data_IF_506029366818
#
_entry.id   IF_506029366818
#
_cell.length_a   1.000
_cell.length_b   1.000
_cell.length_c   1.000
_cell.angle_alpha   90.00
_cell.angle_beta   90.00
_cell.angle_gamma   90.00
#
_symmetry.space_group_name_H-M   'P 1'
#
loop_
_entity.id
_entity.type
_entity.pdbx_description
1 polymer ?
#
# COMPACT_ATOMS: atom_id res chain seq x y z
N UNK A 1 31.70 17.06 5.29
CA UNK A 1 31.95 19.02 4.71
C UNK A 1 30.78 18.84 3.95
N UNK A 2 29.59 19.20 4.24
CA UNK A 2 28.39 19.76 4.21
C UNK A 2 28.05 21.57 4.50
N UNK A 3 28.54 22.30 3.32
CA UNK A 3 27.74 23.84 3.89
C UNK A 3 26.47 24.06 3.75
N UNK A 4 25.72 23.92 4.61
CA UNK A 4 24.33 24.94 4.65
C UNK A 4 24.18 26.20 4.71
N UNK A 5 24.11 27.03 3.80
CA UNK A 5 23.71 28.62 3.38
C UNK A 5 23.26 29.29 4.53
N UNK A 6 23.20 30.33 4.60
CA UNK A 6 22.44 31.11 5.97
C UNK A 6 21.22 31.60 5.17
N UNK A 7 20.17 32.02 5.61
CA UNK A 7 19.78 33.24 5.48
C UNK A 7 18.65 33.64 6.96
N UNK A 8 19.09 34.78 7.70
CA UNK A 8 18.48 34.12 8.97
C UNK A 8 16.84 34.90 9.19
N UNK A 9 16.17 33.97 10.00
CA UNK A 9 14.92 34.28 10.27
C UNK A 9 14.83 34.23 11.69
N UNK A 10 14.80 36.09 12.19
CA UNK A 10 14.88 36.44 13.22
C UNK A 10 13.32 35.75 13.99
N UNK A 11 13.52 34.32 15.05
CA UNK A 11 12.30 34.26 16.01
C UNK A 11 13.10 34.39 17.47
N UNK A 12 12.32 34.93 18.04
CA UNK A 12 12.14 35.75 19.23
C UNK A 12 12.78 34.25 20.25
N UNK A 13 13.53 34.07 20.69
CA UNK A 13 14.13 33.49 21.95
C UNK A 13 13.28 33.77 23.20
N UNK A 14 11.95 33.10 23.35
CA UNK A 14 11.59 32.89 24.80
C UNK A 14 13.21 31.87 25.89
N UNK A 15 13.36 32.88 26.16
CA UNK A 15 14.28 32.29 27.34
C UNK A 15 13.83 31.44 28.48
N UNK A 16 13.23 30.04 28.28
CA UNK A 16 12.94 28.96 29.30
C UNK A 16 14.05 28.94 30.14
N UNK A 17 13.48 29.51 31.54
CA UNK A 17 14.99 29.07 32.55
C UNK A 17 14.81 27.58 33.00
N UNK A 18 15.94 26.77 31.99
CA UNK A 18 16.30 25.73 32.36
C UNK A 18 16.30 25.43 34.15
N UNK A 19 15.62 25.10 34.71
CA UNK A 19 16.25 24.56 36.09
C UNK A 19 16.94 23.45 35.88
N UNK A 20 18.17 23.13 36.49
CA UNK A 20 19.17 21.98 36.56
C UNK A 20 17.85 21.16 37.05
N UNK A 21 18.00 19.93 36.72
CA UNK A 21 16.83 18.78 37.19
C UNK A 21 18.07 18.18 37.65
N UNK A 22 18.17 18.44 39.12
CA UNK A 22 19.43 17.86 39.99
C UNK A 22 19.56 16.22 38.97
N UNK A 23 20.27 15.90 39.03
CA UNK A 23 20.99 14.36 38.22
C UNK A 23 19.79 13.23 39.05
N UNK A 24 18.91 12.76 38.22
CA UNK A 24 18.25 11.79 37.98
C UNK A 24 18.95 10.73 38.77
N UNK A 25 18.86 10.06 40.59
CA UNK A 25 19.60 9.51 40.74
C UNK A 25 19.98 7.96 39.41
N UNK A 26 20.96 7.81 39.42
CA UNK A 26 21.72 7.31 37.93
C UNK A 26 20.93 5.97 37.90
N UNK A 27 19.66 5.80 37.49
CA UNK A 27 18.80 4.37 37.53
C UNK A 27 19.65 3.47 36.55
N UNK A 28 20.09 2.29 37.31
CA UNK A 28 20.70 1.67 36.80
C UNK A 28 20.29 1.33 35.37
N UNK A 29 21.30 1.28 34.15
CA UNK A 29 21.15 1.20 32.96
C UNK A 29 20.14 -0.09 32.79
N UNK A 30 20.23 -1.48 33.58
CA UNK A 30 18.78 -2.34 33.78
C UNK A 30 17.08 -1.80 33.06
N UNK A 31 16.94 -0.86 34.05
CA UNK A 31 15.88 -0.23 34.51
C UNK A 31 15.52 0.31 33.37
N UNK A 32 16.66 1.23 32.75
CA UNK A 32 16.32 2.22 31.25
C UNK A 32 15.94 1.21 30.14
N UNK A 33 16.52 -0.02 30.22
CA UNK A 33 16.13 -0.99 29.07
C UNK A 33 15.09 -1.90 29.63
N UNK A 34 14.73 -1.75 30.68
CA UNK A 34 13.33 -2.41 31.06
C UNK A 34 11.99 -1.32 30.57
N UNK A 35 11.96 0.00 30.79
CA UNK A 35 11.29 1.16 30.62
C UNK A 35 11.22 1.03 28.77
N UNK A 36 12.49 1.03 28.05
CA UNK A 36 12.96 1.03 26.55
C UNK A 36 12.53 -0.12 25.70
N UNK A 37 12.36 -1.46 26.11
CA UNK A 37 11.72 -2.11 26.10
C UNK A 37 9.89 -2.67 25.68
N UNK A 38 9.38 -1.70 26.27
CA UNK A 38 8.12 -1.46 26.42
C UNK A 38 8.04 0.25 25.58
N UNK A 39 8.23 0.37 24.82
CA UNK A 39 7.75 1.53 24.38
C UNK A 39 7.65 1.31 23.09
N UNK A 40 6.41 1.39 21.87
CA UNK A 40 6.60 1.76 20.68
C UNK A 40 7.45 2.04 19.83
N UNK A 41 7.59 1.92 18.96
CA UNK A 41 8.51 2.01 18.13
C UNK A 41 9.11 3.78 17.60
N UNK A 42 7.88 4.55 17.42
CA UNK A 42 7.91 6.21 17.18
C UNK A 42 8.48 6.47 18.79
N UNK A 43 8.04 6.43 20.12
CA UNK A 43 8.82 6.80 21.24
C UNK A 43 9.98 6.08 21.65
N UNK A 44 10.21 5.18 21.09
CA UNK A 44 11.74 4.53 21.16
C UNK A 44 12.60 5.22 20.33
N UNK A 45 11.95 5.87 19.19
CA UNK A 45 12.70 6.83 18.22
C UNK A 45 13.02 7.97 19.38
N UNK A 46 11.77 8.43 19.73
CA UNK A 46 12.11 9.59 20.40
C UNK A 46 12.98 9.95 21.73
N UNK A 47 12.61 8.43 22.40
CA UNK A 47 13.32 8.54 23.43
C UNK A 47 15.09 8.28 23.17
N UNK A 48 15.41 7.68 22.19
CA UNK A 48 16.90 7.98 21.48
C UNK A 48 17.59 9.48 21.70
N UNK A 49 16.46 10.34 21.31
CA UNK A 49 17.13 11.49 21.02
C UNK A 49 17.09 12.55 22.23
N UNK A 50 16.75 12.06 23.18
CA UNK A 50 17.02 12.86 24.60
C UNK A 50 18.11 13.09 25.29
N UNK A 51 18.33 12.05 25.65
CA UNK A 51 19.65 11.38 26.23
C UNK A 51 20.87 10.38 25.45
N UNK A 52 22.09 10.22 25.76
CA UNK A 52 23.03 9.54 25.19
C UNK A 52 23.14 8.37 26.39
N UNK A 53 22.63 8.02 27.47
CA UNK A 53 21.97 6.65 27.64
C UNK A 53 21.04 5.89 27.06
N UNK A 54 19.96 6.88 26.83
CA UNK A 54 18.36 6.63 25.90
C UNK A 54 19.02 6.23 24.26
N UNK A 55 20.17 7.17 24.30
CA UNK A 55 20.57 7.01 22.65
C UNK A 55 21.55 5.59 22.24
N UNK A 56 22.31 5.38 23.43
CA UNK A 56 23.24 4.42 23.33
C UNK A 56 22.49 3.12 23.72
N UNK A 57 21.32 2.79 24.67
CA UNK A 57 20.44 1.48 24.83
C UNK A 57 19.33 1.83 23.72
N UNK A 58 19.03 2.05 22.89
CA UNK A 58 18.04 2.20 21.72
C UNK A 58 18.93 1.80 20.41
N UNK A 59 20.27 1.41 20.57
CA UNK A 59 20.95 0.54 18.88
C UNK A 59 20.80 -0.52 19.54
N UNK A 60 20.16 -1.27 20.63
CA UNK A 60 20.26 -2.78 20.56
C UNK A 60 19.02 -3.14 20.05
N UNK A 61 19.49 -3.82 18.81
CA UNK A 61 18.53 -4.83 17.95
C UNK A 61 17.30 -5.27 18.62
N UNK A 62 17.84 -6.01 19.61
CA UNK A 62 16.95 -6.69 20.27
C UNK A 62 15.24 -5.85 20.72
N UNK A 63 15.49 -4.95 20.86
CA UNK A 63 14.87 -3.33 21.57
C UNK A 63 13.76 -3.32 20.16
N UNK A 64 14.55 -3.32 18.65
CA UNK A 64 13.34 -3.14 17.62
C UNK A 64 13.03 -4.24 17.14
N UNK A 65 13.61 -5.25 17.39
CA UNK A 65 12.96 -7.28 17.04
C UNK A 65 11.87 -7.20 17.65
N UNK A 66 11.79 -6.52 19.14
CA UNK A 66 10.74 -7.08 19.72
C UNK A 66 9.48 -5.99 19.17
N UNK A 67 9.87 -5.09 18.80
CA UNK A 67 9.14 -3.58 17.96
C UNK A 67 8.32 -4.00 16.95
N UNK A 68 9.20 -4.35 15.86
CA UNK A 68 9.22 -5.16 14.87
C UNK A 68 7.85 -6.18 15.30
N UNK A 69 8.02 -7.32 15.51
CA UNK A 69 7.42 -8.60 15.85
C UNK A 69 6.18 -7.92 16.70
N UNK A 70 6.10 -7.21 17.00
CA UNK A 70 4.91 -6.17 17.59
C UNK A 70 3.71 -5.28 16.62
N UNK A 71 4.91 -4.71 15.39
CA UNK A 71 3.50 -4.20 14.78
C UNK A 71 3.60 -5.16 13.38
N UNK A 72 4.85 -5.79 13.29
CA UNK A 72 4.24 -6.86 12.19
C UNK A 72 5.23 -8.15 12.47
N UNK A 73 4.11 -9.07 13.02
CA UNK A 73 3.76 -10.17 13.70
C UNK A 73 4.93 -11.40 12.48
N UNK A 74 4.50 -11.58 11.16
CA UNK A 74 5.27 -11.70 10.11
C UNK A 74 7.10 -11.53 10.28
N UNK A 75 7.12 -11.06 11.22
CA UNK A 75 8.66 -10.85 10.81
C UNK A 75 9.49 -11.64 12.07
N UNK A 76 8.49 -12.33 12.97
CA UNK A 76 9.09 -12.98 14.42
C UNK A 76 9.35 -14.22 13.31
N UNK A 77 9.33 -15.02 12.36
CA UNK A 77 9.67 -16.15 11.32
C UNK A 77 11.45 -16.19 11.26
N UNK A 78 11.78 -17.23 11.38
CA UNK A 78 13.01 -17.63 11.23
C UNK A 78 13.68 -16.76 10.05
N UNK A 79 13.13 -16.89 9.66
CA UNK A 79 13.61 -16.59 7.71
C UNK A 79 13.54 -15.71 7.53
N UNK A 80 12.71 -15.33 8.07
CA UNK A 80 12.55 -13.27 8.28
C UNK A 80 13.33 -12.61 9.08
N UNK A 81 13.65 -13.04 10.20
CA UNK A 81 14.54 -12.43 11.00
C UNK A 81 15.74 -12.86 10.07
N UNK A 82 16.16 -13.97 9.79
CA UNK A 82 17.80 -13.71 8.94
C UNK A 82 17.54 -12.90 7.54
N UNK A 83 16.60 -12.54 7.46
CA UNK A 83 16.80 -11.82 5.59
C UNK A 83 16.81 -9.97 6.82
N UNK A 84 16.26 -9.66 7.55
CA UNK A 84 15.92 -8.32 8.36
C UNK A 84 17.47 -8.00 9.01
N UNK A 85 17.82 -9.14 9.18
CA UNK A 85 19.63 -9.11 9.82
C UNK A 85 20.36 -8.77 8.73
N UNK A 86 20.63 -9.53 7.91
CA UNK A 86 20.98 -9.21 6.29
C UNK A 86 21.15 -7.51 5.54
N UNK A 87 19.93 -7.15 5.92
CA UNK A 87 19.87 -5.78 5.42
C UNK A 87 20.34 -4.80 5.95
N UNK A 88 20.26 -4.74 7.36
CA UNK A 88 21.11 -4.17 7.77
C UNK A 88 20.04 -3.70 9.31
N UNK A 89 19.88 -4.53 9.95
CA UNK A 89 18.76 -5.11 10.89
C UNK A 89 17.77 -4.21 11.12
N UNK A 90 16.89 -4.81 12.25
CA UNK A 90 15.31 -4.25 13.02
C UNK A 90 15.08 -3.01 12.63
N UNK A 91 16.19 -2.20 13.67
CA UNK A 91 15.99 -0.60 13.69
C UNK A 91 16.34 0.06 11.85
N UNK A 92 17.01 -0.64 11.30
CA UNK A 92 16.64 -0.10 9.56
C UNK A 92 15.63 -0.72 9.16
N UNK A 93 15.12 -1.46 9.16
CA UNK A 93 13.47 -2.23 8.78
C UNK A 93 12.79 -1.82 8.93
N UNK A 94 12.75 -0.77 10.59
CA UNK A 94 11.45 -0.15 10.96
C UNK A 94 11.38 1.24 10.41
N UNK A 95 12.73 1.89 10.47
CA UNK A 95 12.78 3.24 10.06
C UNK A 95 12.01 3.45 8.11
N UNK A 96 12.46 2.12 7.80
CA UNK A 96 11.90 2.09 6.37
C UNK A 96 10.61 1.98 6.39
N UNK A 97 10.01 1.10 7.00
CA UNK A 97 8.74 0.29 6.27
C UNK A 97 7.87 0.89 7.27
N UNK A 98 8.06 1.73 8.27
CA UNK A 98 7.00 2.57 9.30
C UNK A 98 6.12 3.37 8.60
N UNK A 99 7.05 4.86 8.28
CA UNK A 99 6.79 5.68 7.27
C UNK A 99 6.06 5.12 5.84
N UNK A 100 5.00 5.72 5.81
CA UNK A 100 4.18 5.85 4.21
C UNK A 100 4.75 6.38 3.14
N UNK A 101 4.08 5.99 2.32
CA UNK A 101 4.70 6.28 0.68
C UNK A 101 3.84 7.56 0.64
N UNK A 102 4.86 9.00 -0.04
CA UNK A 102 3.86 10.03 -0.41
C UNK A 102 4.43 10.15 -1.89
N UNK A 103 3.42 10.39 -2.88
CA UNK A 103 4.16 10.70 -3.93
C UNK A 103 3.32 12.30 -4.37
N UNK A 104 4.48 13.75 -4.49
CA UNK A 104 3.78 14.70 -4.57
C UNK A 104 3.79 14.89 -6.19
N UNK A 105 4.31 14.52 -7.11
CA UNK A 105 4.57 14.54 -8.51
C UNK A 105 3.70 14.35 -9.57
N UNK A 106 2.37 14.45 -8.81
CA UNK A 106 0.79 13.93 -9.29
C UNK A 106 0.60 15.19 -9.37
N UNK A 107 0.97 16.17 -9.00
CA UNK A 107 0.70 17.60 -9.63
C UNK A 107 1.02 18.19 -11.08
N UNK A 108 2.16 17.63 -11.05
CA UNK A 108 3.25 18.26 -12.44
C UNK A 108 3.20 16.99 -13.31
N UNK A 109 2.06 16.51 -13.26
CA UNK A 109 1.19 15.16 -14.28
C UNK A 109 0.27 16.28 -15.50
N UNK A 110 -0.60 16.84 -13.94
CA UNK A 110 -1.32 17.72 -15.13
C UNK A 110 -0.53 19.07 -15.86
N UNK A 111 0.19 18.95 -15.19
CA UNK A 111 1.27 20.43 -15.66
C UNK A 111 1.57 19.86 -17.74
N UNK A 112 1.77 18.59 -17.53
CA UNK A 112 2.34 18.45 -18.45
C UNK A 112 1.93 17.81 -19.23
N UNK A 113 0.29 17.21 -19.31
CA UNK A 113 -0.99 16.60 -20.17
C UNK A 113 -1.07 17.99 -20.80
N UNK A 114 -1.16 19.53 -20.57
CA UNK A 114 -1.26 20.32 -21.08
C UNK A 114 -0.35 20.97 -21.93
N UNK A 115 1.01 20.30 -21.91
CA UNK A 115 1.94 20.16 -23.36
C UNK A 115 2.02 19.07 -23.91
N UNK A 116 1.52 18.77 -24.72
CA UNK A 116 1.49 18.01 -26.37
C UNK A 116 1.87 17.10 -25.85
N UNK A 117 1.26 15.81 -26.43
CA UNK A 117 1.73 14.69 -26.59
C UNK A 117 3.21 14.44 -27.62
N UNK A 118 4.27 13.58 -27.16
CA UNK A 118 5.06 13.90 -27.90
C UNK A 118 4.90 12.27 -29.05
N UNK A 119 4.04 12.71 -30.22
CA UNK A 119 3.63 11.98 -31.53
C UNK A 119 5.03 10.81 -31.58
N UNK A 120 6.33 11.21 -30.69
CA UNK A 120 7.68 10.23 -31.09
C UNK A 120 7.73 9.60 -29.94
N UNK A 121 7.38 9.10 -29.23
CA UNK A 121 8.01 7.92 -28.39
C UNK A 121 8.45 6.36 -29.39
N UNK A 122 9.69 6.47 -29.88
CA UNK A 122 10.11 5.59 -30.32
C UNK A 122 9.83 3.89 -29.87
N UNK A 123 9.69 2.79 -30.66
CA UNK A 123 9.46 1.81 -29.33
C UNK A 123 10.46 1.17 -28.84
N UNK A 124 11.89 1.55 -29.00
CA UNK A 124 13.06 1.50 -28.20
C UNK A 124 13.04 2.59 -26.53
N UNK A 125 12.25 3.62 -26.98
CA UNK A 125 11.89 4.55 -25.46
C UNK A 125 10.70 3.85 -24.86
N UNK A 126 9.84 3.10 -25.60
CA UNK A 126 8.62 2.73 -24.77
C UNK A 126 8.87 1.10 -24.12
N UNK A 127 10.39 0.62 -25.17
CA UNK A 127 10.77 -0.97 -24.56
C UNK A 127 11.82 -0.13 -24.07
N UNK A 128 12.69 0.64 -23.18
CA UNK A 128 13.36 1.02 -22.43
C UNK A 128 14.60 0.03 -22.31
N UNK A 129 15.54 0.54 -22.46
CA UNK A 129 17.27 0.17 -22.42
C UNK A 129 17.59 -1.02 -21.66
N UNK A 130 17.77 -2.37 -22.11
CA UNK A 130 17.54 -3.20 -22.13
C UNK A 130 18.67 -4.04 -20.89
N UNK A 131 19.78 -2.70 -20.60
CA UNK A 131 20.52 -3.10 -19.52
C UNK A 131 20.02 -2.85 -17.86
N UNK A 132 18.98 -2.30 -17.92
CA UNK A 132 18.82 -2.17 -16.19
C UNK A 132 17.65 -3.51 -15.86
N UNK A 133 17.47 -4.48 -17.08
CA UNK A 133 16.50 -5.32 -16.85
C UNK A 133 17.24 -6.59 -16.51
N UNK A 134 18.61 -6.99 -16.80
CA UNK A 134 19.02 -7.92 -16.16
C UNK A 134 19.53 -8.02 -14.93
N UNK A 135 19.67 -7.19 -13.99
CA UNK A 135 19.31 -7.36 -12.56
C UNK A 135 18.26 -7.33 -11.53
N UNK A 136 16.84 -7.27 -12.32
CA UNK A 136 15.96 -7.67 -11.27
C UNK A 136 14.98 -9.04 -12.05
N UNK A 137 14.75 -9.52 -10.87
CA UNK A 137 14.21 -10.94 -11.05
C UNK A 137 13.14 -10.89 -10.13
N UNK A 138 11.84 -11.03 -10.71
CA UNK A 138 10.66 -11.81 -9.48
C UNK A 138 11.06 -12.29 -7.88
N UNK A 139 11.75 -13.33 -7.84
CA UNK A 139 12.54 -13.90 -7.01
C UNK A 139 13.46 -13.17 -5.76
N UNK A 140 13.96 -11.80 -6.45
CA UNK A 140 14.41 -10.60 -5.77
C UNK A 140 13.78 -10.34 -4.59
N UNK A 141 12.12 -9.59 -4.91
CA UNK A 141 11.00 -9.55 -3.90
C UNK A 141 10.45 -10.75 -2.91
N UNK A 142 10.26 -9.46 -1.83
CA UNK A 142 9.53 -10.85 -0.57
C UNK A 142 8.73 -9.77 -0.02
N UNK A 143 7.16 -10.38 0.10
CA UNK A 143 5.65 -9.28 0.39
C UNK A 143 5.59 -10.56 1.80
N UNK A 144 5.67 -9.00 2.78
CA UNK A 144 5.78 -8.98 4.52
C UNK A 144 3.95 -8.55 4.56
N UNK A 145 3.65 -9.31 5.24
CA UNK A 145 2.11 -9.25 5.01
C UNK A 145 1.16 -9.00 6.16
N UNK A 146 0.65 -8.25 7.08
CA UNK A 146 0.15 -8.26 8.36
C UNK A 146 -0.99 -7.41 8.08
N UNK A 147 -1.79 -8.12 8.35
CA UNK A 147 -3.55 -7.83 9.21
C UNK A 147 -4.14 -7.60 10.15
N UNK A 148 -4.28 -6.23 10.59
CA UNK A 148 -5.05 -6.64 12.24
C UNK A 148 -6.28 -5.67 12.03
N UNK A 149 -6.55 -6.04 13.19
CA UNK A 149 -8.25 -5.66 13.44
C UNK A 149 -8.88 -5.19 15.14
N UNK A 150 -8.55 -3.68 15.46
CA UNK A 150 -8.56 -3.35 16.31
C UNK A 150 -6.95 -3.56 17.13
N UNK A 151 -6.14 -3.80 16.78
CA UNK A 151 -4.88 -3.77 17.41
C UNK A 151 -4.46 -5.39 17.31
N UNK A 152 -5.66 -6.42 17.54
CA UNK A 152 -5.05 -7.87 17.21
C UNK A 152 -5.02 -8.22 15.42
N UNK A 153 -3.99 -8.91 15.82
CA UNK A 153 -3.34 -9.36 14.36
C UNK A 153 -4.29 -10.60 13.93
N UNK A 154 -4.34 -10.65 13.04
CA UNK A 154 -5.48 -11.58 12.35
C UNK A 154 -5.10 -12.40 11.06
N UNK A 155 -3.86 -11.72 10.52
CA UNK A 155 -3.49 -12.47 9.66
C UNK A 155 -1.89 -12.09 8.98
N UNK A 156 -1.13 -13.12 9.37
CA UNK A 156 0.18 -12.73 9.60
C UNK A 156 0.93 -13.52 7.97
N UNK A 157 1.16 -13.38 7.13
CA UNK A 157 1.48 -14.18 5.91
C UNK A 157 3.21 -13.58 5.12
N UNK A 158 3.93 -14.26 4.70
CA UNK A 158 5.17 -14.04 3.67
C UNK A 158 4.88 -14.59 2.67
N UNK A 159 5.34 -13.50 1.52
CA UNK A 159 5.39 -14.80 0.09
C UNK A 159 6.47 -14.29 -0.47
N UNK A 160 7.46 -14.82 -1.22
CA UNK A 160 8.76 -15.59 -1.28
C UNK A 160 8.58 -14.89 -3.14
N UNK A 161 9.49 -14.17 -3.90
CA UNK A 161 8.99 -13.64 -5.30
C UNK A 161 7.86 -13.09 -5.26
N UNK A 162 7.95 -12.32 -6.41
CA UNK A 162 6.66 -12.05 -7.00
C UNK A 162 6.27 -12.75 -8.44
N UNK A 163 4.45 -13.01 -8.19
CA UNK A 163 3.97 -13.72 -9.53
C UNK A 163 4.43 -14.80 -9.81
N UNK A 164 5.27 -15.79 -8.93
CA UNK A 164 5.72 -16.62 -9.36
C UNK A 164 5.02 -18.53 -8.20
N UNK A 165 4.05 -18.99 -9.00
CA UNK A 165 3.20 -19.85 -8.05
C UNK A 165 3.88 -20.95 -7.71
N UNK A 166 5.13 -21.67 -8.09
CA UNK A 166 6.22 -22.34 -7.90
C UNK A 166 7.55 -21.68 -8.58
N UNK A 167 9.03 -22.11 -7.77
CA UNK A 167 10.29 -21.44 -8.11
C UNK A 167 10.80 -22.09 -9.03
N UNK A 168 9.88 -22.86 -9.94
CA UNK A 168 10.67 -23.63 -10.99
C UNK A 168 10.61 -23.68 -12.32
N UNK A 169 11.00 -22.65 -12.69
CA UNK A 169 11.44 -22.51 -14.45
C UNK A 169 10.28 -21.78 -15.10
N UNK A 170 10.93 -20.57 -15.52
CA UNK A 170 9.86 -19.64 -16.74
C UNK A 170 9.54 -18.45 -16.82
N UNK A 171 9.94 -17.72 -16.26
CA UNK A 171 9.38 -16.35 -16.09
C UNK A 171 8.99 -15.72 -17.20
N UNK A 172 8.84 -16.34 -17.98
CA UNK A 172 8.75 -14.84 -19.79
C UNK A 172 7.34 -14.35 -19.55
N UNK A 173 5.79 -15.55 -19.09
CA UNK A 173 5.02 -15.31 -19.18
C UNK A 173 4.52 -14.14 -18.15
N UNK A 174 5.18 -13.72 -16.86
CA UNK A 174 4.99 -13.12 -16.00
C UNK A 174 4.82 -11.59 -16.32
N UNK A 175 6.21 -11.17 -17.35
CA UNK A 175 6.56 -10.13 -17.56
C UNK A 175 5.69 -9.43 -18.87
N UNK A 176 4.76 -10.33 -19.36
CA UNK A 176 3.55 -9.36 -20.26
C UNK A 176 2.25 -9.57 -19.43
N UNK A 177 1.95 -10.48 -18.29
CA UNK A 177 0.86 -10.38 -17.89
C UNK A 177 0.33 -9.56 -17.06
N UNK A 178 -1.13 -8.77 -16.95
CA UNK A 178 -1.55 -7.90 -15.99
C UNK A 178 -0.62 -8.33 -14.26
N UNK A 179 -0.32 -7.43 -14.29
CA UNK A 179 0.08 -7.85 -12.55
C UNK A 179 -0.71 -7.64 -11.38
N UNK A 180 -0.23 -8.74 -10.48
CA UNK A 180 -1.33 -9.80 -10.05
C UNK A 180 -0.84 -10.05 -8.95
N UNK A 181 -0.57 -9.61 -7.28
CA UNK A 181 -0.46 -10.91 -6.32
C UNK A 181 -1.44 -10.80 -5.56
N UNK A 182 -1.62 -12.41 -5.47
CA UNK A 182 -2.45 -12.87 -4.59
C UNK A 182 -2.52 -13.56 -3.84
N UNK A 183 -2.50 -13.44 -2.22
CA UNK A 183 -2.19 -13.76 -1.23
C UNK A 183 -3.24 -15.35 -0.68
N UNK A 184 -4.46 -15.38 -0.61
CA UNK A 184 -5.23 -16.02 -0.89
C UNK A 184 -5.90 -16.79 -1.74
N UNK A 185 -4.64 -17.19 -2.57
CA UNK A 185 -4.89 -18.54 -3.48
C UNK A 185 -5.92 -19.38 -2.93
N UNK A 186 -7.03 -20.06 -3.55
CA UNK A 186 -8.23 -21.31 -3.41
C UNK A 186 -7.01 -22.58 -3.72
N UNK A 187 -6.60 -23.12 -2.51
CA UNK A 187 -5.85 -24.35 -2.57
C UNK A 187 -7.18 -25.05 -1.52
N UNK A 188 -8.43 -25.57 -2.32
CA UNK A 188 -8.78 -26.91 -1.13
C UNK A 188 -7.45 -27.71 -1.08
N UNK A 189 -7.06 -27.69 0.41
CA UNK A 189 -6.72 -28.66 1.38
C UNK A 189 -6.92 -28.72 2.24
N UNK A 190 -7.39 -29.56 2.89
CA UNK A 190 -8.19 -30.28 4.02
C UNK A 190 -7.82 -29.79 5.36
N UNK A 191 -7.17 -28.58 5.81
CA UNK A 191 -6.59 -27.77 6.62
C UNK A 191 -7.42 -26.83 7.06
N UNK A 192 -8.53 -26.43 7.97
CA UNK A 192 -9.05 -25.32 8.08
C UNK A 192 -8.52 -24.11 8.40
N UNK A 193 -6.60 -24.05 9.07
CA UNK A 193 -5.90 -23.30 9.67
C UNK A 193 -5.90 -22.08 8.85
N UNK A 194 -5.94 -21.31 7.70
CA UNK A 194 -5.76 -20.47 6.71
C UNK A 194 -6.85 -19.78 6.50
N UNK A 195 -8.28 -19.66 7.31
CA UNK A 195 -9.38 -19.04 7.08
C UNK A 195 -9.15 -18.15 7.73
N UNK A 196 -8.91 -16.90 7.21
CA UNK A 196 -9.25 -15.62 8.43
C UNK A 196 -10.95 -15.68 8.78
N UNK A 197 -11.44 -15.51 9.38
CA UNK A 197 -12.65 -15.61 10.24
C UNK A 197 -12.41 -14.00 11.31
N UNK A 198 -13.73 -12.98 11.40
CA UNK A 198 -13.69 -12.33 12.26
C UNK A 198 -15.42 -12.26 12.70
N UNK A 199 -15.72 -12.43 14.01
CA UNK A 199 -16.93 -12.73 14.69
C UNK A 199 -17.10 -11.46 15.99
N UNK A 200 -18.22 -11.15 16.11
CA UNK A 200 -18.76 -11.04 17.32
C UNK A 200 -17.98 -10.49 18.54
N UNK A 201 -17.34 -11.95 19.15
CA UNK A 201 -15.98 -11.95 19.85
C UNK A 201 -14.86 -11.13 19.23
N UNK A 202 -14.04 -10.83 18.60
CA UNK A 202 -13.22 -9.84 18.17
C UNK A 202 -14.08 -8.57 17.97
N UNK A 203 -15.44 -7.75 18.22
CA UNK A 203 -15.50 -6.76 18.77
C UNK A 203 -16.70 -6.60 17.15
N UNK A 204 -16.74 -7.11 16.59
CA UNK A 204 -17.96 -6.80 15.27
C UNK A 204 -19.10 -6.22 15.92
N UNK A 205 -19.63 -5.48 15.33
CA UNK A 205 -21.42 -5.16 16.07
C UNK A 205 -22.11 -6.31 15.38
N UNK A 206 -22.93 -6.92 15.86
CA UNK A 206 -24.08 -7.76 15.81
C UNK A 206 -25.15 -7.42 14.58
N UNK A 207 -25.30 -8.11 13.71
CA UNK A 207 -25.80 -7.27 12.27
C UNK A 207 -27.27 -8.33 12.31
N UNK A 208 -28.72 -7.48 12.39
CA UNK A 208 -29.67 -8.35 12.14
C UNK A 208 -30.09 -8.39 10.69
N UNK A 209 -29.81 -7.62 9.92
CA UNK A 209 -29.99 -7.62 8.37
C UNK A 209 -28.23 -7.14 7.86
N UNK A 210 -28.19 -7.23 6.52
CA UNK A 210 -27.21 -7.12 5.41
C UNK A 210 -27.64 -5.96 4.81
N UNK A 211 -29.66 -6.22 4.60
CA UNK A 211 -29.63 -4.51 3.89
C UNK A 211 -30.01 -3.79 4.26
N UNK A 212 -29.55 -3.51 6.19
CA UNK A 212 -29.94 -2.02 6.58
C UNK A 212 -28.04 -2.09 6.56
N UNK A 213 -27.53 -2.52 6.77
CA UNK A 213 -25.98 -1.87 6.36
C UNK A 213 -25.78 -1.25 5.34
N UNK A 214 -26.12 -0.46 5.03
CA UNK A 214 -25.47 0.06 3.57
C UNK A 214 -24.27 1.20 4.01
N UNK A 215 -24.61 1.85 3.14
CA UNK A 215 -22.80 3.00 3.07
C UNK A 215 -22.68 3.25 4.30
N UNK A 216 -23.22 3.46 5.29
CA UNK A 216 -23.67 3.63 6.53
C UNK A 216 -23.71 2.79 7.66
N UNK A 217 -23.75 1.54 7.51
CA UNK A 217 -23.94 0.49 8.24
C UNK A 217 -22.87 0.72 9.10
N UNK A 218 -23.35 -0.02 10.49
CA UNK A 218 -22.36 -0.12 11.90
C UNK A 218 -21.19 -1.61 11.39
N UNK A 219 -21.61 -2.40 10.62
CA UNK A 219 -20.49 -3.12 10.38
C UNK A 219 -19.16 -2.91 9.36
N UNK A 220 -20.07 -1.53 8.44
CA UNK A 220 -19.07 -1.10 7.47
C UNK A 220 -18.22 0.08 8.09
N UNK A 221 -18.42 0.60 8.96
CA UNK A 221 -18.12 1.68 9.78
C UNK A 221 -16.71 0.77 10.75
N UNK A 222 -17.24 -0.08 11.31
CA UNK A 222 -15.89 -0.61 11.86
C UNK A 222 -14.96 -1.39 12.01
N UNK A 223 -15.64 -2.45 10.53
CA UNK A 223 -14.52 -3.00 9.59
C UNK A 223 -13.04 -1.83 8.81
N UNK A 224 -14.23 -0.62 8.58
CA UNK A 224 -13.22 0.13 8.12
C UNK A 224 -12.04 1.24 9.16
N UNK A 225 -12.83 1.56 10.59
CA UNK A 225 -12.06 1.79 11.27
C UNK A 225 -11.36 1.06 12.02
N UNK A 226 -11.46 -0.09 12.49
CA UNK A 226 -10.91 -1.14 12.98
C UNK A 226 -9.57 -1.94 12.25
N UNK A 227 -9.47 -1.79 10.85
CA UNK A 227 -8.89 -2.75 9.94
C UNK A 227 -7.62 -1.94 10.03
N UNK A 228 -6.40 -2.47 9.81
CA UNK A 228 -5.03 -1.80 9.54
C UNK A 228 -4.26 -2.59 8.71
N UNK A 229 -3.75 -2.52 7.51
CA UNK A 229 -3.02 -3.43 6.43
C UNK A 229 -1.62 -3.10 6.87
N UNK A 230 -0.36 -4.06 6.75
CA UNK A 230 0.70 -3.35 6.19
C UNK A 230 1.19 -4.52 5.27
N UNK A 231 1.77 -3.97 4.04
CA UNK A 231 2.43 -5.04 3.03
C UNK A 231 3.44 -4.58 2.28
N UNK A 232 4.59 -5.17 3.17
CA UNK A 232 6.02 -4.64 3.21
C UNK A 232 6.78 -5.31 2.00
N UNK A 233 6.77 -4.72 1.03
CA UNK A 233 7.79 -5.09 -0.04
C UNK A 233 9.22 -4.88 0.12
N UNK A 234 9.99 -5.99 0.09
CA UNK A 234 11.53 -6.11 0.66
C UNK A 234 12.04 -6.61 -0.99
N UNK A 235 13.03 -5.97 -1.03
CA UNK A 235 13.96 -6.47 -2.78
C UNK A 235 15.05 -6.74 -1.65
N UNK A 236 15.49 -7.87 -1.91
CA UNK A 236 16.90 -8.56 -1.29
C UNK A 236 18.17 -8.73 -1.54
N UNK A 237 18.12 -7.91 -3.28
CA UNK A 237 19.87 -7.61 -3.47
C UNK A 237 19.85 -6.18 -3.32
N UNK A 238 18.80 -5.47 -2.98
CA UNK A 238 18.98 -4.04 -2.66
C UNK A 238 18.91 -3.80 -1.56
N UNK A 239 18.72 -4.12 -0.27
CA UNK A 239 18.42 -4.25 0.98
C UNK A 239 17.91 -3.25 1.32
N UNK A 240 16.34 -3.05 0.83
CA UNK A 240 15.64 -1.96 1.25
C UNK A 240 14.66 -2.74 1.37
N UNK A 241 13.56 -1.67 2.00
CA UNK A 241 11.74 -2.15 2.12
C UNK A 241 11.01 -0.73 2.38
N UNK A 242 9.74 -1.55 1.80
CA UNK A 242 8.75 -0.07 1.67
C UNK A 242 7.68 -0.68 2.21
N UNK A 243 6.56 -0.12 3.18
CA UNK A 243 5.39 -0.25 2.98
C UNK A 243 4.74 0.41 2.36
N UNK A 244 3.66 -0.65 0.97
CA UNK A 244 3.03 0.03 0.15
C UNK A 244 1.15 0.40 0.49
N UNK A 245 0.92 -0.25 1.51
CA UNK A 245 -0.13 0.21 1.98
C UNK A 245 -0.46 0.90 3.41
N UNK A 246 -1.62 1.85 2.45
CA UNK A 246 -1.64 2.99 3.25
C UNK A 246 -1.82 2.76 5.07
N UNK A 247 -1.97 1.84 5.46
CA UNK A 247 -1.99 1.40 6.79
C UNK A 247 -3.44 1.23 7.25
N UNK A 248 -4.40 2.55 6.82
CA UNK A 248 -5.94 2.29 7.33
C UNK A 248 -6.52 2.34 5.76
N UNK A 249 -7.43 1.84 5.26
CA UNK A 249 -8.69 1.98 4.37
C UNK A 249 -8.49 3.42 3.43
N UNK A 250 -8.82 2.95 2.61
CA UNK A 250 -8.83 4.50 1.21
C UNK A 250 -10.33 5.07 1.18
N UNK A 251 -10.75 3.17 0.79
CA UNK A 251 -12.16 3.33 0.52
C UNK A 251 -12.91 2.35 0.49
N UNK A 252 -13.91 1.78 -0.12
CA UNK A 252 -14.41 0.69 -0.77
C UNK A 252 -15.66 0.61 -1.11
N UNK A 253 -16.25 -0.58 -1.45
CA UNK A 253 -17.55 -1.28 -1.85
C UNK A 253 -18.29 -2.41 -1.35
N UNK A 254 -19.16 -2.50 -0.91
CA UNK A 254 -20.04 -3.29 -1.15
C UNK A 254 -19.98 -4.54 -2.71
N UNK A 255 -19.66 -5.87 -3.17
CA UNK A 255 -19.38 -6.15 -4.13
C UNK A 255 -20.54 -6.40 -4.99
N UNK A 256 -20.89 -6.20 -5.70
CA UNK A 256 -22.26 -6.60 -6.67
C UNK A 256 -21.36 -7.79 -7.74
N UNK A 257 -22.10 -9.36 -7.83
CA UNK A 257 -24.00 -9.29 -7.28
C UNK A 257 -24.32 -10.38 -6.20
N UNK A 258 -22.94 -10.80 -5.05
CA UNK A 258 -23.44 -11.62 -4.03
C UNK A 258 -23.70 -10.21 -2.97
N UNK A 259 -24.98 -10.35 -2.89
CA UNK A 259 -25.09 -9.15 -1.59
C UNK A 259 -24.29 -9.35 0.02
N UNK A 260 -23.29 -10.45 -0.14
CA UNK A 260 -22.78 -10.92 1.11
C UNK A 260 -21.16 -10.49 1.08
N UNK A 261 -21.15 -10.57 -0.18
CA UNK A 261 -19.30 -9.68 -0.20
C UNK A 261 -19.03 -8.35 0.05
N UNK A 262 -18.24 -8.10 0.67
CA UNK A 262 -17.28 -6.14 0.99
C UNK A 262 -16.23 -6.45 0.04
N UNK A 263 -15.85 -5.27 -0.31
CA UNK A 263 -14.10 -4.87 -0.59
C UNK A 263 -13.48 -3.35 -0.04
N UNK A 264 -12.74 -3.56 0.52
CA UNK A 264 -12.13 -2.58 1.00
C UNK A 264 -10.71 -2.21 0.48
N UNK A 265 -10.36 -1.42 0.47
CA UNK A 265 -9.23 -0.88 -0.57
C UNK A 265 -7.86 -0.36 0.09
N UNK A 266 -6.65 -0.42 0.54
CA UNK A 266 -5.36 0.21 0.79
C UNK A 266 -4.64 0.41 -0.54
N UNK A 267 -3.55 0.89 -0.20
CA UNK A 267 -2.87 1.30 -1.33
C UNK A 267 -1.93 2.86 -0.76
N UNK A 268 -1.31 2.53 -2.16
CA UNK A 268 -0.26 3.96 -2.08
C UNK A 268 -0.17 4.51 -3.82
N UNK A 269 0.26 5.67 -3.63
CA UNK A 269 0.69 6.54 -4.82
C UNK A 269 2.13 6.20 -5.59
N UNK A 270 2.42 5.15 -6.35
CA UNK A 270 3.92 5.27 -6.79
C UNK A 270 4.44 6.36 -7.78
N UNK A 271 5.82 6.23 -7.84
CA UNK A 271 6.04 7.09 -9.20
C UNK A 271 6.65 5.82 -10.04
N UNK A 272 6.64 6.70 -11.52
CA UNK A 272 6.78 5.33 -12.56
C UNK A 272 6.98 6.68 -13.88
N UNK A 273 8.37 7.49 -13.39
CA UNK A 273 8.91 8.40 -14.05
C UNK A 273 9.89 7.79 -14.46
N UNK A 274 9.59 7.85 -16.10
CA UNK A 274 10.93 7.11 -16.76
C UNK A 274 10.91 5.15 -17.25
N UNK A 275 9.20 5.39 -16.70
CA UNK A 275 8.91 3.57 -16.72
C UNK A 275 7.23 3.53 -17.82
N UNK A 276 6.85 4.83 -17.61
CA UNK A 276 5.00 4.84 -17.88
C UNK A 276 4.65 6.21 -18.16
N UNK A 277 4.24 6.82 -19.48
CA UNK A 277 3.91 8.00 -20.18
C UNK A 277 3.10 8.76 -18.84
N UNK A 278 2.40 7.89 -18.06
CA UNK A 278 1.64 8.26 -17.03
C UNK A 278 2.48 9.04 -15.42
N UNK A 279 3.92 8.54 -15.73
CA UNK A 279 4.48 8.85 -14.66
C UNK A 279 4.24 8.74 -13.21
N UNK A 280 3.01 8.07 -13.08
CA UNK A 280 2.39 7.78 -11.63
C UNK A 280 1.59 6.90 -12.00
N UNK A 281 1.49 5.69 -10.61
CA UNK A 281 0.71 4.58 -10.83
C UNK A 281 0.04 4.20 -9.37
N UNK A 282 -1.48 4.01 -9.29
CA UNK A 282 -1.87 3.41 -8.18
C UNK A 282 -1.31 1.84 -7.60
N UNK A 283 -0.98 1.99 -6.43
CA UNK A 283 -1.00 0.79 -5.82
C UNK A 283 -2.02 -0.08 -5.23
N UNK A 284 -2.94 -0.64 -5.39
CA UNK A 284 -4.02 -1.05 -5.04
C UNK A 284 -4.27 -2.62 -4.16
N UNK A 285 -3.79 -2.04 -2.78
CA UNK A 285 -4.59 -3.50 -2.21
C UNK A 285 -6.19 -3.78 -2.16
N UNK A 286 -6.33 -4.92 -2.52
CA UNK A 286 -7.74 -5.05 -2.40
C UNK A 286 -8.12 -6.47 -0.86
N UNK A 287 -8.48 -6.23 -0.57
CA UNK A 287 -9.58 -6.94 0.28
C UNK A 287 -10.45 -7.24 0.37
N UNK A 288 -11.32 -8.67 0.35
CA UNK A 288 -12.77 -9.30 0.24
C UNK A 288 -13.09 -9.68 1.23
N UNK A 289 -14.04 -9.50 1.52
CA UNK A 289 -14.69 -10.14 3.12
C UNK A 289 -16.16 -10.57 2.67
N UNK A 290 -16.48 -12.27 2.90
CA UNK A 290 -18.01 -12.51 3.27
C UNK A 290 -18.63 -13.01 4.04
N UNK A 291 -19.52 -11.93 4.58
CA UNK A 291 -20.10 -12.67 5.47
C UNK A 291 -20.53 -13.59 5.13
N UNK A 292 -20.60 -14.59 6.43
CA UNK A 292 -21.01 -15.80 7.30
C UNK A 292 -22.23 -15.96 7.71
N UNK A 293 -23.16 -15.68 7.63
CA UNK A 293 -24.62 -15.96 8.68
C UNK A 293 -24.61 -16.91 8.97
N UNK A 294 -24.13 -17.92 10.20
CA UNK A 294 -24.46 -19.17 10.69
C UNK A 294 -25.43 -19.00 11.79
N UNK A 295 -26.74 -19.05 11.53
CA UNK A 295 -28.28 -19.66 12.08
C UNK A 295 -27.63 -20.93 12.65
N UNK A 296 -28.18 -21.06 14.08
CA UNK A 296 -29.16 -21.63 14.53
C UNK A 296 -29.96 -20.93 15.91
N UNK A 297 -28.82 -20.36 16.27
CA UNK A 297 -28.75 -20.19 18.02
C UNK A 297 -28.53 -18.48 18.33
N UNK A 298 -28.26 -17.73 17.35
CA UNK A 298 -28.55 -16.07 17.54
C UNK A 298 -27.46 -15.40 17.03
N UNK A 299 -27.48 -14.38 16.67
CA UNK A 299 -27.12 -13.07 16.98
C UNK A 299 -25.00 -12.89 16.75
N UNK A 300 -24.76 -13.94 16.02
CA UNK A 300 -23.29 -14.13 15.74
C UNK A 300 -22.89 -13.58 14.25
N UNK A 301 -22.64 -12.25 13.87
CA UNK A 301 -21.74 -11.43 12.44
C UNK A 301 -20.56 -12.17 12.63
N UNK A 302 -20.82 -13.24 11.46
CA UNK A 302 -19.21 -13.79 11.37
C UNK A 302 -18.59 -13.35 9.85
N UNK A 303 -17.44 -12.82 9.37
CA UNK A 303 -17.04 -12.14 8.61
C UNK A 303 -15.90 -13.32 8.27
N UNK A 304 -15.57 -13.71 6.49
CA UNK A 304 -14.56 -14.68 6.27
C UNK A 304 -13.60 -13.92 5.12
N UNK A 305 -11.94 -13.49 5.31
CA UNK A 305 -11.42 -12.92 4.08
C UNK A 305 -11.57 -14.45 3.01
N UNK A 306 -11.97 -13.28 1.55
CA UNK A 306 -12.17 -14.28 0.55
C UNK A 306 -10.72 -14.10 -0.30
N UNK A 307 -10.39 -12.97 -0.50
CA UNK A 307 -9.38 -12.19 -0.88
C UNK A 307 -8.72 -11.72 -0.40
N UNK A 308 -7.26 -11.69 -0.45
CA UNK A 308 -6.10 -10.35 -0.50
C UNK A 308 -5.13 -10.77 -1.49
N UNK A 309 -5.64 -9.07 -2.32
CA UNK A 309 -4.64 -9.11 -3.43
C UNK A 309 -3.68 -7.79 -3.75
N UNK A 310 -2.78 -7.92 -4.08
CA UNK A 310 -2.15 -6.23 -4.79
C UNK A 310 -2.43 -5.87 -6.43
N UNK A 311 -2.67 -5.15 -6.93
CA UNK A 311 -2.51 -4.56 -8.55
C UNK A 311 -2.04 -3.73 -8.45
N UNK A 312 -1.24 -2.83 -9.87
CA UNK A 312 -0.77 -1.87 -10.19
C UNK A 312 -1.47 -1.35 -11.53
N UNK A 313 -2.08 -0.12 -11.55
CA UNK A 313 -2.91 0.67 -11.96
C UNK A 313 -2.68 1.85 -12.51
N UNK A 314 -2.38 1.74 -14.19
CA UNK A 314 -1.83 3.64 -14.45
C UNK A 314 -3.35 4.58 -14.21
N UNK A 315 -2.67 5.63 -14.50
CA UNK A 315 -3.76 7.04 -14.63
C UNK A 315 -5.32 7.01 -15.09
N UNK A 316 -4.76 5.84 -16.87
CA UNK A 316 -6.48 5.74 -17.37
C UNK A 316 -7.09 4.70 -16.75
N UNK A 317 -6.47 3.77 -15.60
CA UNK A 317 -7.14 2.29 -15.35
C UNK A 317 -6.46 1.23 -15.91
N UNK A 318 -5.50 1.14 -16.35
CA UNK A 318 -5.16 0.02 -17.01
C UNK A 318 -4.46 -0.89 -16.17
N UNK A 319 -4.16 -2.07 -16.13
CA UNK A 319 -3.23 -2.91 -15.41
C UNK A 319 -1.70 -2.72 -16.13
N UNK A 320 -0.61 -2.34 -15.35
CA UNK A 320 0.28 -2.54 -15.39
C UNK A 320 1.01 -3.39 -15.84
N UNK A 321 2.09 -4.26 -16.91
CA UNK A 321 2.08 -5.38 -16.98
C UNK A 321 3.13 -5.93 -15.64
N UNK A 322 3.66 -7.26 -15.79
CA UNK A 322 4.68 -7.82 -14.81
C UNK A 322 6.00 -6.64 -14.88
N UNK A 323 6.78 -6.72 -16.04
CA UNK A 323 8.16 -5.98 -15.94
C UNK A 323 7.77 -4.80 -15.37
N UNK A 324 6.92 -3.24 -16.24
CA UNK A 324 6.94 -2.18 -15.73
C UNK A 324 6.31 -2.20 -14.04
N UNK A 325 5.84 -3.28 -14.06
CA UNK A 325 5.52 -3.60 -11.90
C UNK A 325 6.90 -3.55 -11.52
N UNK A 326 8.28 -4.67 -11.90
CA UNK A 326 9.11 -4.77 -10.87
C UNK A 326 9.49 -3.61 -11.04
N UNK A 327 9.65 -3.19 -12.25
CA UNK A 327 10.82 -1.34 -12.08
C UNK A 327 9.95 -0.24 -10.83
N UNK A 328 8.46 -0.32 -10.95
CA UNK A 328 7.81 -0.19 -10.53
C UNK A 328 7.79 0.27 -8.63
N UNK A 329 8.22 -1.24 -8.50
CA UNK A 329 8.28 -1.59 -7.27
C UNK A 329 9.48 -0.98 -6.58
N UNK A 330 10.23 -1.36 -7.14
CA UNK A 330 12.12 -1.35 -7.14
C UNK A 330 12.12 0.42 -6.65
N UNK A 331 11.43 1.44 -7.39
CA UNK A 331 11.52 2.51 -7.14
C UNK A 331 11.07 3.06 -6.05
N UNK A 332 9.75 2.32 -5.84
CA UNK A 332 8.97 2.32 -4.50
C UNK A 332 9.76 2.57 -3.28
N UNK A 333 10.86 1.64 -3.06
CA UNK A 333 11.57 1.35 -1.88
C UNK A 333 12.60 2.40 -2.25
N UNK A 334 12.86 3.45 -2.79
CA UNK A 334 13.66 4.71 -2.92
C UNK A 334 12.71 6.03 -2.63
N UNK A 335 11.38 5.97 -2.84
CA UNK A 335 10.56 6.89 -2.48
C UNK A 335 10.44 7.67 -1.44
N UNK A 336 10.21 8.85 -1.32
CA UNK A 336 9.72 9.50 -0.17
C UNK A 336 8.70 9.04 0.34
N UNK A 337 9.25 9.46 1.97
CA UNK A 337 7.77 8.40 2.54
C UNK A 337 8.34 10.03 3.99
N UNK A 338 6.44 9.68 4.53
CA UNK A 338 6.05 10.19 5.70
C UNK A 338 5.48 9.83 6.80
N UNK A 339 5.97 9.82 7.85
CA UNK A 339 4.92 9.24 9.04
C UNK A 339 3.61 10.23 9.35
N UNK A 340 3.56 11.69 8.61
CA UNK A 340 2.26 12.33 8.77
C UNK A 340 1.15 11.84 7.67
N UNK A 341 0.15 11.16 8.47
CA UNK A 341 -1.21 10.24 7.91
C UNK A 341 -1.71 11.24 6.92
N UNK A 342 -1.57 12.50 6.73
CA UNK A 342 -2.44 13.41 6.40
C UNK A 342 -2.16 13.87 5.12
N UNK A 343 -0.65 13.58 4.97
CA UNK A 343 0.25 14.12 3.63
C UNK A 343 -0.37 12.67 3.00
N UNK A 344 -0.31 11.58 3.67
CA UNK A 344 -0.27 10.45 2.80
C UNK A 344 -2.18 10.20 1.99
N UNK A 345 -3.07 10.63 2.76
CA UNK A 345 -4.51 11.07 2.41
C UNK A 345 -4.61 11.96 1.27
N UNK A 346 -3.63 12.78 1.43
CA UNK A 346 -3.75 14.19 0.38
C UNK A 346 -3.10 13.44 -1.22
N UNK A 347 -2.12 12.84 -1.08
CA UNK A 347 -1.54 12.60 -2.16
C UNK A 347 -2.30 11.51 -2.67
N UNK A 348 -2.82 10.42 -2.06
CA UNK A 348 -3.86 9.73 -2.42
C UNK A 348 -4.91 10.36 -2.96
N UNK A 349 -5.82 11.65 -2.57
CA UNK A 349 -7.04 12.02 -3.33
C UNK A 349 -6.92 13.02 -4.36
N UNK A 350 -5.07 14.24 -4.03
CA UNK A 350 -5.04 14.21 -5.27
C UNK A 350 -4.87 13.63 -6.73
N UNK A 351 -4.27 12.10 -6.50
CA UNK A 351 -4.21 11.12 -7.59
C UNK A 351 -5.70 10.57 -7.85
N UNK A 352 -6.33 10.67 -6.61
CA UNK A 352 -7.65 10.22 -7.30
C UNK A 352 -9.29 10.98 -8.18
N UNK A 353 -8.61 12.47 -7.57
CA UNK A 353 -8.94 13.36 -8.25
C UNK A 353 -8.59 13.75 -9.75
N UNK A 354 -7.42 13.51 -9.83
CA UNK A 354 -6.68 13.52 -10.93
C UNK A 354 -7.22 12.32 -12.48
N UNK A 355 -7.40 11.62 -11.81
CA UNK A 355 -7.80 10.05 -12.44
C UNK A 355 -9.42 10.60 -12.57
N UNK A 356 -10.41 10.93 -11.91
CA UNK A 356 -11.33 11.17 -11.75
C UNK A 356 -12.24 12.18 -13.04
N UNK A 357 -11.18 13.39 -13.04
CA UNK A 357 -11.01 14.61 -14.08
C UNK A 357 -10.84 14.04 -15.55
N UNK A 358 -10.00 13.09 -15.75
CA UNK A 358 -9.58 12.49 -17.05
C UNK A 358 -10.34 11.22 -17.67
N UNK A 359 -10.99 10.35 -16.71
CA UNK A 359 -11.84 9.43 -16.85
C UNK A 359 -13.30 10.65 -17.00
N UNK A 360 -13.93 11.10 -16.72
CA UNK A 360 -14.95 12.37 -16.83
C UNK A 360 -14.52 13.20 -18.43
N UNK A 361 -13.78 13.12 -18.92
CA UNK A 361 -12.85 13.77 -19.98
C UNK A 361 -13.21 13.12 -20.92
N UNK A 362 -12.77 11.51 -21.19
CA UNK A 362 -12.31 10.40 -21.90
C UNK A 362 -14.03 10.15 -22.31
N UNK A 363 -15.39 10.11 -20.89
CA UNK A 363 -16.53 9.90 -21.45
C UNK A 363 -16.85 10.69 -22.38
N UNK A 364 -17.05 12.09 -21.96
CA UNK A 364 -17.10 13.17 -22.56
C UNK A 364 -16.93 13.05 -24.36
N UNK A 365 -16.05 12.73 -24.42
CA UNK A 365 -15.04 12.78 -26.14
C UNK A 365 -15.79 11.35 -26.70
N UNK A 366 -15.98 9.82 -25.65
CA UNK A 366 -16.64 8.78 -26.62
C UNK A 366 -17.97 9.32 -26.54
N UNK A 367 -18.63 9.93 -25.81
CA UNK A 367 -20.20 10.22 -26.00
C UNK A 367 -20.37 11.30 -27.34
N UNK A 368 -19.27 12.08 -27.45
CA UNK A 368 -19.53 13.08 -28.70
C UNK A 368 -19.25 12.32 -30.24
N UNK A 369 -18.35 11.23 -30.11
CA UNK A 369 -17.80 10.02 -30.57
C UNK A 369 -19.28 9.58 -30.97
N UNK A 370 -19.63 9.04 -30.22
CA UNK A 370 -21.29 7.88 -30.20
C UNK A 370 -22.30 9.16 -31.11
N UNK A 371 -22.39 10.23 -30.77
CA UNK A 371 -22.95 11.24 -31.15
C UNK A 371 -23.02 11.30 -32.59
N UNK A 372 -22.31 11.40 -33.50
CA UNK A 372 -21.48 11.98 -34.31
C UNK A 372 -21.69 10.56 -35.35
N UNK A 373 -21.14 9.01 -34.74
CA UNK A 373 -21.67 8.14 -35.67
C UNK A 373 -23.05 7.67 -35.48
N UNK A 374 -23.76 8.05 -34.39
CA UNK A 374 -25.41 8.23 -35.08
C UNK A 374 -26.21 8.98 -35.90
N UNK A 375 -25.58 10.22 -35.85
CA UNK A 375 -25.69 11.17 -36.94
C UNK A 375 -25.48 10.80 -38.33
N UNK A 376 -23.96 10.28 -38.70
CA UNK A 376 -23.57 9.66 -39.80
C UNK A 376 -24.04 8.29 -40.30
N UNK A 377 -24.70 7.91 -39.23
CA UNK A 377 -25.80 7.01 -39.64
C UNK A 377 -26.92 7.04 -40.32
N UNK A 378 -28.16 7.86 -39.56
CA UNK A 378 -29.04 8.45 -40.02
C UNK A 378 -28.61 9.51 -41.37
N UNK A 379 -27.57 10.01 -41.74
CA UNK A 379 -27.39 10.54 -42.77
C UNK A 379 -27.44 9.96 -43.97
N UNK A 380 -26.62 8.33 -43.69
CA UNK A 380 -26.63 7.97 -44.99
C UNK A 380 -27.60 6.89 -45.10
N UNK A 381 -28.53 6.63 -44.20
CA UNK A 381 -29.44 6.06 -44.17
C UNK A 381 -30.72 6.76 -45.04
N UNK A 382 -31.13 8.39 -44.46
CA UNK A 382 -31.49 9.38 -45.44
C UNK A 382 -31.19 9.48 -46.88
N UNK A 383 -29.56 9.29 -47.36
CA UNK A 383 -29.30 9.16 -48.53
C UNK A 383 -29.29 7.94 -49.29
N UNK A 384 -29.57 7.07 -48.79
CA UNK A 384 -30.09 5.85 -49.35
C UNK A 384 -31.44 5.41 -49.70
N UNK A 385 -32.22 5.97 -48.77
CA UNK A 385 -33.59 6.33 -49.49
C UNK A 385 -34.08 7.21 -50.53
N UNK A 386 -32.96 8.22 -50.18
CA UNK A 386 -33.20 9.22 -51.41
C UNK A 386 -32.68 8.64 -52.71
N UNK A 387 -31.79 8.11 -52.91
CA UNK A 387 -31.06 7.55 -54.20
C UNK A 387 -32.14 5.83 -54.23
N UNK A 388 -32.86 5.22 -53.83
CA UNK A 388 -33.85 4.27 -54.29
C UNK A 388 -34.99 4.74 -54.57
N UNK A 389 -35.82 6.00 -53.78
CA UNK A 389 -37.26 6.39 -54.67
C UNK A 389 -36.73 7.43 -55.73
#
# INVERSE_FOLDING_TARGET
MCCFSQRPVWLRIIAMSVVPVDSIPSLNSDLFYDILRRLDGPTLASAACTCAAFCSISKEESLWENVCSSVWPATNREDIKSLISSMGGFRKFYADCFPLIVNKEVADYQEKNFLEYPDDWTEAEYYGDMNEFESLSPSDFVSIVDIRFKDKAICSKVQWGVGVPNANGYDGWFYNCPFRIDLLTYRDDDNNDGVVTLSVSDGLPPITSMERERKDGKLWQELFDGLQLSWIMVNRKMKQAANLASWRPLGGQRHWPTDNDFVIRFGSVLPATDILPSQVVECILIMKFRVVNTEEDGVGTKVKLTELSMQLEDMEGAHVNGRNSLLILKEALSCRRSKNYSEVLESCHLYSKVQSELKEEKMRNESRLDRLCILSGIAAFMTFWYCVL
#
